data_IF_086493159640
#
_entry.id   IF_086493159640
#
_cell.length_a   1.000
_cell.length_b   1.000
_cell.length_c   1.000
_cell.angle_alpha   90.00
_cell.angle_beta   90.00
_cell.angle_gamma   90.00
#
_symmetry.space_group_name_H-M   'P 1'
#
loop_
_entity.id
_entity.type
_entity.pdbx_description
1 polymer ?
#
# COMPACT_ATOMS: atom_id res chain seq x y z
N UNK A 1 -39.39 -12.76 18.03
CA UNK A 1 -39.76 -12.03 16.46
C UNK A 1 -38.52 -11.07 16.80
N UNK A 2 -37.81 -11.27 15.29
CA UNK A 2 -36.76 -10.16 15.12
C UNK A 2 -36.96 -8.95 14.72
N UNK A 3 -36.17 -8.07 15.42
CA UNK A 3 -34.60 -7.23 14.89
C UNK A 3 -35.13 -5.71 14.08
N UNK A 4 -35.14 -4.68 14.74
CA UNK A 4 -34.55 -3.75 13.77
C UNK A 4 -33.54 -2.72 13.99
N UNK A 5 -32.74 -2.58 14.06
CA UNK A 5 -31.33 -1.79 14.96
C UNK A 5 -31.37 -1.00 13.37
N UNK A 6 -31.27 0.61 13.35
CA UNK A 6 -31.30 1.25 12.21
C UNK A 6 -30.11 0.87 11.19
N UNK A 7 -30.25 1.54 10.37
CA UNK A 7 -29.25 1.26 9.44
C UNK A 7 -28.42 2.96 8.68
N UNK A 8 -29.00 3.56 9.69
CA UNK A 8 -28.40 4.99 9.02
C UNK A 8 -26.71 5.40 9.21
N UNK A 9 -26.21 4.86 10.58
CA UNK A 9 -25.06 5.78 10.92
C UNK A 9 -24.04 4.85 10.55
N UNK A 10 -24.02 3.49 9.58
CA UNK A 10 -22.80 2.98 9.42
C UNK A 10 -22.10 3.33 7.54
N UNK A 11 -23.43 3.97 6.97
CA UNK A 11 -23.38 4.40 5.64
C UNK A 11 -22.63 5.69 5.54
N UNK A 12 -22.91 6.52 6.70
CA UNK A 12 -22.48 8.09 6.83
C UNK A 12 -21.03 8.26 6.97
N UNK A 13 -20.89 6.89 8.49
CA UNK A 13 -19.46 7.04 8.06
C UNK A 13 -18.90 6.39 7.39
N UNK A 14 -19.07 5.76 6.37
CA UNK A 14 -18.38 4.99 5.19
C UNK A 14 -18.30 5.69 4.27
N UNK A 15 -19.65 7.07 4.14
CA UNK A 15 -19.33 7.94 3.32
C UNK A 15 -18.11 8.75 3.42
N UNK A 16 -17.95 9.51 4.47
CA UNK A 16 -16.94 10.48 4.98
C UNK A 16 -15.41 9.32 5.47
N UNK A 17 -15.64 8.74 5.88
CA UNK A 17 -13.96 7.78 5.08
C UNK A 17 -14.07 7.62 3.57
N UNK A 18 -14.80 7.34 2.43
CA UNK A 18 -14.43 7.35 1.60
C UNK A 18 -13.92 8.84 0.84
N UNK A 19 -14.41 9.81 1.09
CA UNK A 19 -14.26 11.11 0.46
C UNK A 19 -12.47 11.33 1.21
N UNK A 20 -12.45 11.03 2.42
CA UNK A 20 -11.25 11.79 3.17
C UNK A 20 -9.94 10.28 2.50
N UNK A 21 -10.17 9.11 2.07
CA UNK A 21 -9.59 8.08 1.90
C UNK A 21 -9.13 8.92 0.27
N UNK A 22 -10.76 9.50 -0.66
CA UNK A 22 -10.05 9.81 -2.22
C UNK A 22 -9.48 10.90 -2.25
N UNK A 23 -9.74 11.71 -1.45
CA UNK A 23 -8.56 13.00 -1.30
C UNK A 23 -7.06 12.58 -1.05
N UNK A 24 -7.01 11.93 -0.04
CA UNK A 24 -5.90 11.57 0.65
C UNK A 24 -5.15 10.51 -0.82
N UNK A 25 -5.74 9.91 -1.31
CA UNK A 25 -5.66 9.15 -2.37
C UNK A 25 -4.66 9.89 -3.76
N UNK A 26 -5.65 10.77 -3.58
CA UNK A 26 -4.66 11.91 -4.82
C UNK A 26 -3.45 12.61 -4.45
N UNK A 27 -3.43 13.13 -2.90
CA UNK A 27 -2.34 13.59 -2.46
C UNK A 27 -1.06 12.62 -2.66
N UNK A 28 -1.31 11.15 -2.32
CA UNK A 28 -0.24 9.76 -2.47
C UNK A 28 0.13 9.94 -3.81
N UNK A 29 -0.72 9.97 -4.82
CA UNK A 29 -0.55 10.52 -6.39
C UNK A 29 0.70 11.40 -6.22
N UNK A 30 0.50 12.59 -5.96
CA UNK A 30 1.33 13.93 -6.32
C UNK A 30 2.64 13.25 -5.55
N UNK A 31 2.55 13.07 -4.34
CA UNK A 31 4.02 12.94 -3.31
C UNK A 31 5.00 11.38 -4.07
N UNK A 32 4.08 10.56 -4.65
CA UNK A 32 5.04 9.34 -4.48
C UNK A 32 5.17 8.71 -6.07
N UNK A 33 4.63 9.75 -6.71
CA UNK A 33 4.94 8.95 -8.39
C UNK A 33 5.76 10.28 -8.92
N UNK A 34 7.11 10.07 -8.85
CA UNK A 34 7.94 10.37 -9.72
C UNK A 34 7.73 10.73 -11.35
N UNK A 35 7.83 11.41 -12.39
CA UNK A 35 7.13 11.31 -13.36
C UNK A 35 8.19 10.31 -14.58
N UNK A 36 9.36 10.44 -13.65
CA UNK A 36 10.84 9.51 -14.26
C UNK A 36 10.23 8.51 -14.06
N UNK A 37 10.18 7.44 -12.98
CA UNK A 37 9.29 6.13 -12.71
C UNK A 37 8.08 5.76 -13.27
N UNK A 38 7.37 6.97 -13.74
CA UNK A 38 6.39 6.16 -14.46
C UNK A 38 6.39 6.09 -16.09
N UNK A 39 7.91 6.98 -16.47
CA UNK A 39 8.53 6.20 -17.46
C UNK A 39 8.94 4.98 -17.78
N UNK A 40 10.11 4.64 -16.82
CA UNK A 40 10.95 3.55 -16.67
C UNK A 40 10.22 2.26 -16.70
N UNK A 41 8.60 2.29 -16.31
CA UNK A 41 7.96 1.24 -16.10
C UNK A 41 6.71 1.26 -16.55
N UNK A 42 6.47 2.17 -17.53
CA UNK A 42 5.30 2.48 -18.44
C UNK A 42 5.58 1.22 -19.84
N UNK A 43 6.45 0.80 -19.24
CA UNK A 43 6.66 -0.92 -20.09
C UNK A 43 6.55 -1.92 -19.13
N UNK A 44 5.72 -2.81 -18.78
CA UNK A 44 5.55 -4.06 -17.86
C UNK A 44 6.34 -4.82 -19.02
N UNK A 45 7.12 -5.11 -19.66
CA UNK A 45 8.01 -6.19 -19.99
C UNK A 45 8.04 -7.68 -19.25
N UNK A 46 8.11 -8.60 -19.52
CA UNK A 46 8.32 -9.68 -18.42
C UNK A 46 9.74 -9.57 -17.80
N UNK A 47 10.42 -8.75 -18.45
CA UNK A 47 12.06 -7.86 -17.41
C UNK A 47 11.78 -6.92 -16.70
N UNK A 48 10.82 -6.16 -16.39
CA UNK A 48 10.57 -5.34 -15.56
C UNK A 48 9.72 -5.84 -14.10
N UNK A 49 9.19 -7.41 -14.81
CA UNK A 49 8.53 -8.11 -13.52
C UNK A 49 9.50 -8.79 -12.32
N UNK A 50 10.55 -9.41 -13.67
CA UNK A 50 11.46 -10.01 -12.91
C UNK A 50 12.80 -9.44 -11.65
N UNK A 51 13.18 -7.79 -12.09
CA UNK A 51 13.79 -6.98 -11.54
C UNK A 51 13.14 -6.44 -10.81
N UNK A 52 11.47 -6.05 -10.44
CA UNK A 52 10.57 -5.71 -9.18
C UNK A 52 10.74 -6.67 -8.61
N UNK A 53 10.72 -8.11 -8.79
CA UNK A 53 10.37 -9.50 -7.62
C UNK A 53 11.95 -9.14 -7.30
N UNK A 54 13.03 -9.54 -8.14
CA UNK A 54 14.34 -9.49 -7.29
C UNK A 54 14.44 -8.31 -6.53
N UNK A 55 14.24 -7.22 -6.76
CA UNK A 55 14.82 -6.14 -6.01
C UNK A 55 13.88 -6.56 -4.57
N UNK A 56 12.85 -6.80 -4.48
CA UNK A 56 11.72 -7.52 -3.26
C UNK A 56 12.28 -8.76 -2.58
N UNK A 57 12.80 -9.71 -3.64
CA UNK A 57 13.91 -10.45 -2.81
C UNK A 57 14.84 -10.20 -1.99
N UNK A 58 16.03 -9.43 -2.84
CA UNK A 58 16.47 -8.72 -1.87
C UNK A 58 16.70 -8.21 -0.70
N UNK A 59 15.30 -7.31 -0.90
CA UNK A 59 14.72 -6.31 -0.09
C UNK A 59 13.91 -6.99 1.29
N UNK A 60 13.67 -8.13 1.01
CA UNK A 60 12.55 -8.74 2.14
C UNK A 60 12.69 -8.39 3.26
N UNK A 61 14.03 -8.43 3.98
CA UNK A 61 14.64 -8.41 5.52
C UNK A 61 14.38 -6.41 5.66
N UNK A 62 14.82 -5.71 5.20
CA UNK A 62 14.32 -4.46 5.17
C UNK A 62 12.31 -3.99 4.92
N UNK A 63 11.94 -4.71 4.13
CA UNK A 63 10.28 -5.12 4.03
C UNK A 63 9.90 -5.25 5.76
N UNK A 64 10.23 -6.62 6.07
CA UNK A 64 10.17 -7.45 7.57
C UNK A 64 9.94 -5.62 8.43
N UNK A 65 11.08 -5.13 8.28
CA UNK A 65 11.42 -3.81 9.29
C UNK A 65 10.54 -3.49 9.24
N UNK A 66 10.48 -2.80 8.45
CA UNK A 66 9.12 -1.91 7.95
C UNK A 66 7.62 -1.99 8.48
N UNK A 67 7.56 -2.89 9.46
CA UNK A 67 6.32 -3.66 10.12
C UNK A 67 5.30 -4.63 9.29
N UNK A 68 5.91 -4.91 8.21
CA UNK A 68 5.15 -5.61 6.96
C UNK A 68 6.01 -7.38 7.13
N UNK A 69 4.61 -7.86 6.42
CA UNK A 69 5.11 -8.92 5.91
C UNK A 69 4.78 -9.17 4.65
N UNK A 70 5.88 -9.36 3.42
CA UNK A 70 5.50 -9.40 1.94
C UNK A 70 4.67 -11.28 2.30
N UNK A 71 3.22 -11.30 1.80
CA UNK A 71 2.74 -12.50 1.51
C UNK A 71 2.66 -13.30 0.26
N UNK A 72 2.00 -12.56 -0.70
CA UNK A 72 1.99 -12.94 -1.44
C UNK A 72 2.36 -11.91 -2.87
N UNK A 73 2.70 -12.78 -4.13
CA UNK A 73 2.87 -11.70 -5.53
C UNK A 73 1.63 -12.32 -6.33
N UNK A 74 1.00 -11.26 -7.12
CA UNK A 74 -0.19 -11.67 -8.25
C UNK A 74 0.00 -10.93 -9.52
N UNK A 75 0.27 -11.69 -10.53
CA UNK A 75 0.70 -11.11 -12.19
C UNK A 75 -0.90 -11.12 -12.67
N UNK A 76 -0.97 -9.90 -12.91
CA UNK A 76 -2.23 -9.33 -13.83
C UNK A 76 -2.10 -9.92 -14.95
N UNK A 77 -2.79 -10.49 -15.58
CA UNK A 77 -2.41 -10.55 -17.42
C UNK A 77 -3.74 -9.88 -18.35
N UNK A 78 -3.66 -8.96 -17.55
CA UNK A 78 -4.51 -7.36 -18.43
C UNK A 78 -4.03 -7.09 -19.74
N UNK A 79 -3.84 -6.40 -20.39
CA UNK A 79 -3.20 -5.25 -21.36
C UNK A 79 -3.70 -3.97 -20.96
N UNK A 80 -2.90 -3.44 -19.83
CA UNK A 80 -0.99 -3.77 -19.77
C UNK A 80 -0.91 -4.45 -18.35
N UNK A 81 0.01 -5.76 -18.32
CA UNK A 81 -0.35 -6.44 -17.55
C UNK A 81 0.71 -5.83 -15.81
N UNK A 82 -0.28 -6.14 -14.99
CA UNK A 82 0.03 -5.63 -13.46
C UNK A 82 0.60 -6.80 -12.66
N UNK A 83 1.64 -5.95 -11.44
CA UNK A 83 2.26 -7.25 -10.44
C UNK A 83 1.90 -6.20 -9.36
N UNK A 84 1.05 -7.35 -8.65
CA UNK A 84 0.03 -7.13 -6.97
C UNK A 84 1.03 -7.58 -6.17
N UNK A 85 1.46 -6.86 -5.33
CA UNK A 85 2.11 -7.43 -3.74
C UNK A 85 1.29 -7.38 -2.52
N UNK A 86 0.93 -8.16 -2.39
CA UNK A 86 0.43 -7.95 -0.81
C UNK A 86 0.88 -8.19 0.61
N UNK A 87 1.32 -7.00 1.78
CA UNK A 87 1.83 -6.78 2.98
C UNK A 87 1.00 -6.97 3.68
N UNK A 88 1.29 -8.22 4.94
CA UNK A 88 0.12 -7.78 5.67
C UNK A 88 1.10 -7.31 6.98
N UNK A 89 0.32 -6.41 7.68
CA UNK A 89 0.64 -5.46 8.61
C UNK A 89 1.01 -6.54 9.84
N UNK A 90 2.21 -6.41 10.58
CA UNK A 90 2.95 -7.08 11.53
C UNK A 90 2.57 -6.49 12.83
N UNK A 91 3.14 -5.12 13.04
CA UNK A 91 3.74 -4.38 14.09
C UNK A 91 3.92 -2.82 13.33
N UNK A 92 3.65 -1.82 14.46
CA UNK A 92 3.96 -0.49 14.37
C UNK A 92 5.62 -0.54 14.77
N UNK A 93 6.11 0.33 13.61
CA UNK A 93 7.46 1.03 14.21
C UNK A 93 7.43 2.65 14.17
N UNK A 94 8.35 3.29 15.08
CA UNK A 94 8.55 4.76 14.71
C UNK A 94 8.96 5.34 13.75
N UNK A 95 8.96 6.96 14.08
CA UNK A 95 9.36 7.19 12.53
C UNK A 95 10.88 7.94 12.54
N UNK A 96 11.51 7.72 13.27
CA UNK A 96 12.71 7.14 13.33
C UNK A 96 13.45 5.89 12.63
N UNK A 97 12.49 4.87 13.35
CA UNK A 97 12.29 3.99 12.06
C UNK A 97 12.42 3.70 10.53
N UNK A 98 11.03 4.36 10.25
CA UNK A 98 10.73 4.92 9.32
C UNK A 98 11.67 5.16 8.79
N UNK A 99 11.73 6.83 9.05
CA UNK A 99 13.80 7.32 8.33
C UNK A 99 14.56 6.19 7.82
N UNK A 100 14.99 5.72 8.92
CA UNK A 100 16.50 4.67 8.72
C UNK A 100 16.31 3.74 8.06
N UNK A 101 14.83 3.17 7.61
CA UNK A 101 14.63 2.42 6.35
C UNK A 101 14.76 3.11 4.89
N UNK A 102 14.05 4.00 5.25
CA UNK A 102 14.23 5.20 3.80
C UNK A 102 15.98 5.94 3.33
N UNK A 103 16.28 6.12 4.56
CA UNK A 103 17.61 6.37 3.87
C UNK A 103 18.25 5.08 3.39
N UNK A 104 18.00 3.92 3.81
CA UNK A 104 19.22 2.31 3.90
C UNK A 104 18.42 1.78 2.85
N UNK A 105 17.09 2.01 1.62
CA UNK A 105 16.55 2.26 0.22
C UNK A 105 16.83 3.29 -0.51
N UNK A 106 17.74 4.42 -0.35
CA UNK A 106 17.54 5.35 -1.01
C UNK A 106 18.29 5.24 -2.72
N UNK A 107 19.11 4.04 -2.48
CA UNK A 107 19.48 4.05 -4.15
C UNK A 107 18.50 2.85 -4.43
N UNK A 108 17.62 2.05 -4.36
CA UNK A 108 16.51 1.55 -4.21
C UNK A 108 15.41 1.49 -4.38
N UNK A 109 15.13 2.81 -5.68
CA UNK A 109 13.96 3.31 -6.44
C UNK A 109 12.50 2.76 -6.01
N UNK A 110 12.17 1.71 -6.35
CA UNK A 110 11.09 0.70 -5.88
C UNK A 110 10.89 0.40 -4.51
N UNK A 111 11.85 -0.34 -3.83
CA UNK A 111 11.99 0.00 -2.32
C UNK A 111 11.31 0.70 -2.03
N UNK A 112 12.38 2.01 -1.61
CA UNK A 112 11.93 3.00 -1.30
C UNK A 112 9.85 3.78 -1.36
N UNK A 113 9.93 3.42 -2.98
CA UNK A 113 8.49 3.78 -3.33
C UNK A 113 7.13 2.62 -2.41
N UNK A 114 7.71 1.92 -2.21
CA UNK A 114 7.20 0.53 -1.64
C UNK A 114 6.74 1.04 0.00
N UNK A 115 8.02 1.21 0.40
CA UNK A 115 7.95 1.90 2.22
C UNK A 115 7.45 2.78 2.32
N UNK A 116 7.63 4.22 1.13
CA UNK A 116 6.70 5.47 1.13
C UNK A 116 5.23 4.80 1.47
N UNK A 117 4.88 3.97 0.66
CA UNK A 117 2.89 3.39 0.31
C UNK A 117 2.83 2.68 1.37
N UNK A 118 3.64 2.42 2.03
CA UNK A 118 3.27 1.09 3.55
C UNK A 118 3.09 2.30 4.66
N UNK A 119 4.14 3.08 4.53
CA UNK A 119 4.22 4.09 5.91
C UNK A 119 2.91 5.16 5.60
N UNK A 120 2.37 5.62 4.31
CA UNK A 120 1.19 6.32 4.24
C UNK A 120 0.09 5.56 4.61
N UNK A 121 0.04 3.85 4.12
CA UNK A 121 -0.91 3.48 4.57
C UNK A 121 -1.57 3.23 5.58
N UNK A 122 -0.32 2.87 6.75
CA UNK A 122 -0.20 2.93 7.92
C UNK A 122 -0.93 4.01 8.69
N UNK A 123 -0.42 5.50 8.00
CA UNK A 123 -0.70 6.74 8.99
C UNK A 123 -2.02 7.39 8.56
N UNK A 124 -2.57 6.63 7.49
CA UNK A 124 -4.24 6.54 6.84
C UNK A 124 -4.88 5.81 7.77
N UNK A 125 -4.60 4.44 8.34
CA UNK A 125 -5.66 4.20 8.88
C UNK A 125 -5.70 4.13 10.38
N UNK A 126 -4.51 5.12 10.88
CA UNK A 126 -4.50 5.66 11.81
C UNK A 126 -5.37 7.07 12.05
N UNK A 127 -5.03 7.89 11.26
CA UNK A 127 -5.98 9.10 10.81
C UNK A 127 -7.97 8.74 10.80
N UNK A 128 -8.09 7.37 9.91
CA UNK A 128 -9.46 7.24 9.68
C UNK A 128 -10.02 6.32 10.68
N UNK A 129 -9.03 5.88 11.42
CA UNK A 129 -10.09 4.81 12.82
C UNK A 129 -11.07 4.53 12.67
N UNK A 130 -11.92 3.33 12.24
CA UNK A 130 -13.07 3.02 11.55
C UNK A 130 -13.87 2.08 12.91
N UNK A 131 -14.02 2.32 14.10
CA UNK A 131 -14.60 1.75 14.67
C UNK A 131 -13.85 0.69 15.48
N UNK A 132 -13.98 -0.76 15.36
CA UNK A 132 -13.43 -1.91 15.50
C UNK A 132 -12.68 -2.25 14.74
N UNK A 133 -11.87 -1.91 13.20
CA UNK A 133 -11.61 -2.50 12.49
C UNK A 133 -9.97 -1.96 12.82
N UNK A 134 -8.87 -3.22 12.53
CA UNK A 134 -7.58 -2.86 12.14
C UNK A 134 -7.35 -3.15 10.82
N UNK A 135 -5.97 -2.43 10.33
CA UNK A 135 -5.07 -3.02 9.62
C UNK A 135 -4.67 -4.24 9.33
N UNK A 136 -5.24 -5.08 8.45
CA UNK A 136 -4.45 -6.39 8.36
C UNK A 136 -3.76 -6.43 7.16
N UNK A 137 -4.10 -5.83 5.56
CA UNK A 137 -3.01 -5.77 4.76
C UNK A 137 -3.05 -4.64 3.79
N UNK A 138 -1.95 -4.35 3.14
CA UNK A 138 -1.78 -3.21 2.29
C UNK A 138 -1.53 -4.31 1.10
N UNK A 139 -2.06 -4.01 -0.07
CA UNK A 139 -1.99 -4.16 -1.40
C UNK A 139 -1.48 -3.39 -2.40
N UNK A 140 -0.34 -3.22 -3.24
CA UNK A 140 0.49 -2.42 -4.36
C UNK A 140 0.51 -3.20 -5.27
N UNK A 141 -0.59 -2.41 -6.36
CA UNK A 141 -0.22 -2.93 -7.34
C UNK A 141 0.84 -1.98 -8.32
N UNK A 142 1.81 -2.37 -9.54
CA UNK A 142 2.61 -2.15 -9.80
C UNK A 142 2.16 -2.42 -11.37
N UNK A 143 1.67 -1.33 -12.17
CA UNK A 143 1.38 -0.97 -13.29
C UNK A 143 1.88 0.53 -14.17
N UNK A 144 0.77 0.92 -15.36
CA UNK A 144 1.01 2.02 -15.29
C UNK A 144 1.11 3.15 -14.99
N UNK A 145 0.60 2.77 -13.53
CA UNK A 145 0.08 3.30 -12.14
C UNK A 145 0.14 2.56 -11.17
N UNK A 146 1.05 3.30 -10.30
CA UNK A 146 0.78 2.05 -9.14
C UNK A 146 -0.69 2.42 -8.42
N UNK A 147 -1.32 1.52 -7.66
CA UNK A 147 -2.28 1.66 -7.34
C UNK A 147 -2.68 0.61 -6.23
N UNK A 148 -2.78 1.41 -4.97
CA UNK A 148 -2.74 1.15 -3.87
C UNK A 148 -3.83 0.71 -3.05
N UNK A 149 -3.75 -0.52 -2.19
CA UNK A 149 -5.85 -0.63 -2.05
C UNK A 149 -5.08 -1.30 -0.25
N UNK A 150 -6.48 -1.29 0.77
CA UNK A 150 -6.02 -0.99 1.78
C UNK A 150 -7.25 -1.72 2.74
N UNK A 151 -6.46 -2.98 3.30
CA UNK A 151 -7.81 -4.03 3.21
C UNK A 151 -8.00 -3.73 5.23
N UNK A 152 -8.54 -3.69 5.51
CA UNK A 152 -9.53 -3.63 6.95
C UNK A 152 -10.04 -4.96 7.62
N UNK A 153 -9.62 -5.03 8.56
CA UNK A 153 -10.69 -6.65 9.50
C UNK A 153 -11.51 -6.04 10.60
N UNK A 154 -12.51 -6.75 10.91
CA UNK A 154 -13.12 -6.35 12.28
C UNK A 154 -12.29 -7.56 13.31
N UNK A 155 -12.04 -6.71 14.23
CA UNK A 155 -11.69 -7.56 15.82
C UNK A 155 -12.66 -8.77 16.17
#
# INVERSE_FOLDING_TARGET
>A
MSTEEKPATIIEQVKETVTVVTEKITEIKETIIDEEIISEYKLLGSDAAEKILSQLNESAALISQSGFIMKNISIGMGIPPSIGITFNYSNEISDSEKESLLTQSEDKKILTLILKALFKATDMYKKVKIGNYKLDNVKIAIGIIPDISINLVTE
#
